data_IF_759922123702
#
_entry.id   IF_759922123702
#
_cell.length_a   1.000
_cell.length_b   1.000
_cell.length_c   1.000
_cell.angle_alpha   90.00
_cell.angle_beta   90.00
_cell.angle_gamma   90.00
#
_symmetry.space_group_name_H-M   'P 1'
#
loop_
_entity.id
_entity.type
_entity.pdbx_description
1 polymer ?
#
# COMPACT_ATOMS: atom_id res chain seq x y z
N UNK A 1 -11.29 11.63 -2.07
CA UNK A 1 -12.80 11.01 -2.71
C UNK A 1 -13.55 12.44 -2.90
N UNK A 2 -14.28 12.16 -4.06
CA UNK A 2 -15.58 12.75 -4.17
C UNK A 2 -16.31 12.14 -4.99
N UNK A 3 -17.48 12.22 -4.26
CA UNK A 3 -18.73 11.62 -4.39
C UNK A 3 -19.76 11.52 -5.34
N UNK A 4 -19.46 13.36 -6.20
CA UNK A 4 -20.09 13.99 -6.88
C UNK A 4 -20.55 13.74 -8.11
N UNK A 5 -21.78 12.38 -8.71
CA UNK A 5 -22.28 12.90 -9.87
C UNK A 5 -21.18 13.42 -11.26
N UNK A 6 -21.05 14.49 -11.21
CA UNK A 6 -20.18 15.38 -11.99
C UNK A 6 -18.48 15.48 -12.16
N UNK A 7 -18.43 15.07 -11.49
CA UNK A 7 -16.87 14.83 -11.13
C UNK A 7 -16.57 13.09 -11.17
N UNK A 8 -17.40 12.05 -11.05
CA UNK A 8 -16.54 10.74 -11.09
C UNK A 8 -17.58 9.80 -11.95
N UNK A 9 -18.72 10.56 -13.17
CA UNK A 9 -19.65 9.66 -14.18
C UNK A 9 -20.03 8.48 -13.31
N UNK A 10 -20.45 8.37 -12.39
CA UNK A 10 -20.95 7.19 -11.44
C UNK A 10 -22.23 7.57 -10.97
N UNK A 11 -22.92 7.01 -10.21
CA UNK A 11 -24.46 7.02 -9.67
C UNK A 11 -24.02 7.57 -8.69
N UNK A 12 -24.74 8.79 -8.33
CA UNK A 12 -24.65 9.48 -6.85
C UNK A 12 -24.14 9.06 -5.97
N UNK A 13 -23.15 9.24 -5.05
CA UNK A 13 -23.24 8.48 -3.64
C UNK A 13 -23.48 7.20 -3.85
N UNK A 14 -22.70 6.63 -5.07
CA UNK A 14 -22.24 5.26 -5.46
C UNK A 14 -23.47 4.00 -5.11
N UNK A 15 -25.12 4.68 -5.43
CA UNK A 15 -25.86 3.62 -5.13
C UNK A 15 -26.68 3.08 -6.87
N UNK A 16 -27.63 2.45 -6.98
CA UNK A 16 -28.33 2.38 -8.34
C UNK A 16 -29.40 2.97 -7.81
N UNK A 17 -30.47 2.82 -7.19
CA UNK A 17 -31.63 3.31 -6.95
C UNK A 17 -31.37 4.93 -5.92
N UNK A 18 -30.86 5.81 -6.41
CA UNK A 18 -30.68 7.06 -5.84
C UNK A 18 -32.30 7.58 -5.45
N UNK A 19 -32.37 8.58 -4.33
CA UNK A 19 -33.34 9.14 -3.82
C UNK A 19 -34.22 8.20 -2.90
N UNK A 20 -34.03 7.00 -2.88
CA UNK A 20 -34.89 5.93 -2.01
C UNK A 20 -33.12 5.86 -1.03
N UNK A 21 -32.45 5.54 -1.82
CA UNK A 21 -31.08 4.95 -1.13
C UNK A 21 -30.16 6.12 -0.93
N UNK A 22 -29.41 6.32 0.13
CA UNK A 22 -28.34 7.39 0.34
C UNK A 22 -27.10 6.68 -0.28
N UNK A 23 -26.74 5.70 -0.04
CA UNK A 23 -25.52 4.98 -0.62
C UNK A 23 -24.42 5.38 0.45
N UNK A 24 -23.25 5.54 -0.42
CA UNK A 24 -21.98 6.06 0.94
C UNK A 24 -21.88 7.94 1.50
N UNK A 25 -23.46 7.99 0.93
CA UNK A 25 -22.95 10.04 1.46
C UNK A 25 -22.80 10.14 3.05
N UNK A 26 -23.75 9.12 4.08
CA UNK A 26 -23.13 9.61 5.22
C UNK A 26 -21.41 8.97 5.35
N UNK A 27 -21.13 7.85 5.03
CA UNK A 27 -19.38 7.29 4.76
C UNK A 27 -18.84 8.57 5.16
N UNK A 28 -19.08 9.82 3.47
CA UNK A 28 -18.07 10.59 3.36
C UNK A 28 -18.01 11.34 4.74
N UNK A 29 -19.49 12.01 4.98
CA UNK A 29 -19.69 12.92 6.10
C UNK A 29 -18.94 12.44 7.55
N UNK A 30 -18.80 11.17 7.94
CA UNK A 30 -18.19 10.89 8.71
C UNK A 30 -16.60 10.46 8.18
N UNK A 31 -15.97 10.50 7.21
CA UNK A 31 -14.25 10.58 6.79
C UNK A 31 -14.19 12.32 6.90
N UNK A 32 -15.52 13.19 6.35
CA UNK A 32 -14.70 14.42 6.43
C UNK A 32 -14.84 15.07 7.73
N UNK A 33 -15.86 14.51 8.83
CA UNK A 33 -15.96 14.68 10.17
C UNK A 33 -14.48 14.57 10.83
N UNK A 34 -13.65 13.22 10.82
CA UNK A 34 -12.56 12.49 11.14
C UNK A 34 -11.40 13.36 10.82
N UNK A 35 -11.65 14.00 9.52
CA UNK A 35 -10.44 14.89 8.75
C UNK A 35 -10.46 15.72 9.46
N UNK A 36 -11.71 17.07 9.55
CA UNK A 36 -12.07 18.23 10.53
C UNK A 36 -11.34 17.83 11.88
N UNK A 37 -11.58 16.77 12.68
CA UNK A 37 -11.03 16.81 14.41
C UNK A 37 -9.58 16.55 13.97
N UNK A 38 -8.98 16.15 13.21
CA UNK A 38 -7.27 16.21 13.04
C UNK A 38 -6.97 17.11 12.55
N UNK A 39 -7.33 18.12 12.17
CA UNK A 39 -7.18 19.80 12.14
C UNK A 39 -6.78 20.47 13.51
N UNK A 40 -7.54 19.79 14.55
CA UNK A 40 -7.52 20.56 15.87
C UNK A 40 -6.08 20.14 16.26
N UNK A 41 -6.44 18.51 16.39
CA UNK A 41 -4.96 17.39 16.79
C UNK A 41 -4.02 18.13 15.79
N UNK A 42 -3.86 18.47 15.13
CA UNK A 42 -2.33 18.79 14.22
C UNK A 42 -1.46 19.89 15.00
N UNK A 43 -2.10 20.28 16.11
CA UNK A 43 -1.60 21.66 16.94
C UNK A 43 -0.38 20.82 17.56
N UNK A 44 1.03 21.73 17.33
CA UNK A 44 2.02 20.66 17.63
C UNK A 44 1.58 20.79 19.22
N UNK A 45 2.04 19.74 20.50
CA UNK A 45 1.61 20.16 21.61
C UNK A 45 3.03 20.62 22.37
N UNK A 46 4.85 20.09 21.69
CA UNK A 46 5.50 20.67 22.19
C UNK A 46 5.98 21.68 21.95
N UNK A 47 5.31 22.80 21.92
CA UNK A 47 5.78 23.93 21.33
C UNK A 47 4.86 25.02 22.89
N UNK A 48 4.35 24.16 23.80
CA UNK A 48 4.07 24.68 25.12
C UNK A 48 5.06 23.80 26.56
N UNK A 49 5.23 24.48 27.34
CA UNK A 49 6.30 24.26 28.59
C UNK A 49 5.86 25.05 30.09
N UNK A 50 5.54 24.65 30.49
CA UNK A 50 5.39 24.93 32.03
C UNK A 50 6.24 24.39 32.89
N UNK A 51 6.55 25.49 33.94
CA UNK A 51 7.02 25.07 34.93
C UNK A 51 6.81 24.31 36.23
N UNK A 52 7.13 22.97 36.50
CA UNK A 52 6.32 22.03 37.35
C UNK A 52 7.03 21.83 38.82
N UNK A 53 8.28 22.59 38.59
CA UNK A 53 9.09 22.68 40.02
C UNK A 53 9.79 24.05 40.09
N UNK A 54 9.01 25.00 40.72
CA UNK A 54 10.07 25.96 40.86
C UNK A 54 10.99 26.49 40.25
N UNK A 55 11.20 26.25 39.00
CA UNK A 55 12.21 26.71 38.16
C UNK A 55 13.43 25.34 38.21
N UNK A 56 13.35 24.57 38.79
CA UNK A 56 13.83 23.29 38.27
C UNK A 56 13.72 22.49 37.27
N UNK A 57 12.31 22.68 36.31
CA UNK A 57 11.94 21.74 35.61
C UNK A 57 10.98 23.14 34.27
N UNK A 58 12.18 24.19 34.04
CA UNK A 58 11.92 25.26 33.64
C UNK A 58 11.68 25.10 31.97
N UNK A 59 11.67 23.80 31.30
CA UNK A 59 11.61 23.32 29.84
C UNK A 59 11.29 21.94 29.96
N UNK A 60 9.76 22.05 29.83
CA UNK A 60 9.03 20.59 29.29
C UNK A 60 8.58 20.21 27.87
N UNK A 61 8.85 18.96 27.51
CA UNK A 61 8.36 18.85 26.24
C UNK A 61 7.09 18.05 26.09
N UNK A 62 5.98 18.44 26.82
CA UNK A 62 4.59 18.03 26.61
C UNK A 62 4.40 16.69 25.61
N UNK A 63 5.50 15.47 25.72
CA UNK A 63 5.44 14.41 24.56
C UNK A 63 4.69 13.55 25.07
N UNK A 64 3.64 13.43 26.17
CA UNK A 64 2.84 12.77 26.74
C UNK A 64 1.20 13.12 26.03
N UNK A 65 1.04 14.09 25.32
CA UNK A 65 0.22 14.61 24.42
C UNK A 65 0.45 14.22 23.01
N UNK A 66 1.31 15.01 22.58
CA UNK A 66 1.64 14.61 21.20
C UNK A 66 2.04 13.11 20.96
N UNK A 67 2.20 12.21 21.62
CA UNK A 67 2.21 10.82 21.39
C UNK A 67 0.63 10.15 21.40
N UNK A 68 -0.27 10.76 22.23
CA UNK A 68 -1.96 10.33 22.01
C UNK A 68 -2.26 11.14 21.07
N UNK A 69 -1.75 12.18 20.68
CA UNK A 69 -2.67 12.75 19.91
C UNK A 69 -2.37 12.18 18.21
N UNK A 70 -1.44 12.05 18.17
CA UNK A 70 -0.17 11.65 16.83
C UNK A 70 -1.26 9.92 16.81
N UNK A 71 -1.48 9.27 17.96
CA UNK A 71 -1.88 7.79 18.14
C UNK A 71 -3.29 8.14 17.33
N UNK A 72 -4.08 8.93 18.21
CA UNK A 72 -5.67 8.92 17.49
C UNK A 72 -5.68 9.85 15.93
N UNK A 73 -4.80 10.45 15.59
CA UNK A 73 -4.68 10.94 14.44
C UNK A 73 -4.62 9.54 13.19
N UNK A 74 -3.84 8.82 13.99
CA UNK A 74 -3.39 7.34 12.64
C UNK A 74 -4.66 6.75 12.48
N UNK A 75 -5.20 6.60 13.55
CA UNK A 75 -6.68 6.09 13.84
C UNK A 75 -8.02 6.47 13.22
N UNK A 76 -8.09 7.86 12.82
CA UNK A 76 -8.95 8.78 12.42
C UNK A 76 -8.47 8.04 11.10
N UNK A 77 -6.88 8.24 10.29
CA UNK A 77 -6.70 8.35 8.82
C UNK A 77 -6.89 6.54 8.52
N UNK A 78 -6.67 5.96 9.48
CA UNK A 78 -7.31 4.33 9.28
C UNK A 78 -8.78 4.13 8.82
N UNK A 79 -9.75 4.78 9.64
CA UNK A 79 -11.03 5.04 9.38
C UNK A 79 -11.07 5.36 7.84
N UNK A 80 -10.88 7.00 7.72
CA UNK A 80 -11.19 7.38 5.90
C UNK A 80 -10.54 6.35 5.44
N UNK A 81 -9.20 5.82 5.20
CA UNK A 81 -8.49 5.05 4.14
C UNK A 81 -9.62 3.57 4.05
N UNK A 82 -10.19 3.21 4.98
CA UNK A 82 -11.09 1.91 4.93
C UNK A 82 -12.51 2.35 4.09
N UNK A 83 -13.20 3.47 4.42
CA UNK A 83 -14.04 4.78 3.59
C UNK A 83 -13.77 4.48 2.70
N UNK A 84 -12.91 4.94 2.33
CA UNK A 84 -12.02 5.22 0.64
C UNK A 84 -12.16 3.94 -0.17
N UNK A 85 -11.59 3.05 0.76
CA UNK A 85 -11.53 1.71 -0.17
C UNK A 85 -12.60 0.72 -0.66
N UNK A 86 -13.37 0.98 0.12
CA UNK A 86 -14.87 0.53 0.63
C UNK A 86 -15.94 0.89 -1.09
N UNK A 87 -15.78 2.47 -1.12
CA UNK A 87 -16.45 2.98 -2.00
C UNK A 87 -15.75 2.97 -3.39
N UNK A 88 -14.39 3.09 -3.39
CA UNK A 88 -13.60 2.71 -4.42
C UNK A 88 -14.06 1.26 -4.57
N UNK A 89 -14.06 0.38 -3.93
CA UNK A 89 -14.70 -1.43 -4.71
C UNK A 89 -16.33 -1.42 -4.91
N UNK A 90 -16.81 -0.03 -4.33
CA UNK A 90 -17.94 0.44 -4.95
C UNK A 90 -18.30 0.33 -6.72
N UNK A 91 -17.05 1.52 -6.61
CA UNK A 91 -17.22 2.25 -7.87
C UNK A 91 -16.55 0.99 -8.94
N UNK A 92 -15.90 0.11 -8.83
CA UNK A 92 -15.82 -0.83 -9.66
C UNK A 92 -16.86 -1.80 -9.67
N UNK A 93 -17.65 -1.79 -8.86
CA UNK A 93 -18.89 -2.55 -9.50
C UNK A 93 -20.20 -2.20 -10.30
N UNK A 94 -20.03 -0.61 -10.45
CA UNK A 94 -21.14 0.53 -11.41
C UNK A 94 -20.09 0.14 -12.50
N UNK A 95 -18.81 -0.22 -12.98
CA UNK A 95 -17.69 -0.05 -14.01
C UNK A 95 -17.85 -1.53 -14.73
N UNK A 96 -18.19 -2.48 -13.65
CA UNK A 96 -18.24 -3.60 -14.73
C UNK A 96 -19.30 -3.48 -15.85
N UNK A 97 -18.53 -4.50 -17.24
CA UNK A 97 -17.57 -5.89 -16.74
C UNK A 97 -16.37 -4.90 -17.13
N UNK A 98 -15.80 -3.95 -17.11
CA UNK A 98 -14.53 -3.37 -17.50
C UNK A 98 -13.62 -3.74 -15.88
N UNK A 99 -12.35 -4.17 -15.65
CA UNK A 99 -11.53 -4.80 -15.06
C UNK A 99 -10.12 -3.82 -14.83
N UNK A 100 -10.12 -3.65 -13.58
CA UNK A 100 -8.68 -3.02 -13.21
C UNK A 100 -7.31 -3.90 -13.42
N UNK A 101 -6.12 -3.59 -12.90
CA UNK A 101 -5.32 -4.26 -12.92
C UNK A 101 -5.12 -5.49 -12.01
N UNK A 102 -4.44 -6.82 -12.21
CA UNK A 102 -4.32 -7.81 -11.18
C UNK A 102 -3.96 -7.00 -9.74
N UNK A 103 -3.25 -6.55 -9.61
CA UNK A 103 -3.06 -6.28 -8.00
C UNK A 103 -4.79 -6.09 -7.16
N UNK A 104 -5.06 -4.90 -8.23
CA UNK A 104 -6.48 -4.12 -7.60
C UNK A 104 -7.56 -4.94 -7.61
N UNK A 105 -7.44 -6.00 -8.43
CA UNK A 105 -8.60 -6.89 -8.37
C UNK A 105 -8.53 -7.94 -7.17
N UNK A 106 -7.16 -8.23 -6.80
CA UNK A 106 -7.39 -9.09 -5.83
C UNK A 106 -7.47 -8.38 -4.15
N UNK A 107 -7.35 -6.94 -4.30
CA UNK A 107 -7.33 -6.25 -3.45
C UNK A 107 -9.41 -6.59 -3.35
N UNK A 108 -9.72 -5.96 -4.58
CA UNK A 108 -11.00 -5.92 -4.42
C UNK A 108 -12.08 -6.96 -3.70
N UNK A 109 -11.09 -8.37 -4.51
CA UNK A 109 -11.92 -9.72 -4.09
C UNK A 109 -11.70 -9.51 -2.47
N UNK A 110 -10.73 -9.65 -1.86
CA UNK A 110 -10.57 -9.09 -0.39
C UNK A 110 -11.39 -8.57 0.26
N UNK A 111 -11.76 -7.77 0.10
CA UNK A 111 -12.76 -6.61 0.02
C UNK A 111 -14.12 -7.18 0.35
N UNK A 112 -14.90 -7.67 -0.82
CA UNK A 112 -15.51 -8.50 -1.15
C UNK A 112 -16.19 -9.76 -0.39
N UNK A 113 -15.29 -10.67 0.07
CA UNK A 113 -14.99 -11.90 0.59
C UNK A 113 -15.22 -10.90 1.98
N UNK A 114 -15.10 -10.26 2.64
CA UNK A 114 -15.80 -9.76 3.75
C UNK A 114 -17.01 -8.87 3.89
N UNK A 115 -17.05 -7.75 2.78
CA UNK A 115 -18.42 -6.85 2.96
C UNK A 115 -18.60 -6.98 1.35
N UNK A 116 -20.03 -7.15 1.54
CA UNK A 116 -20.89 -7.56 0.27
C UNK A 116 -21.14 -6.05 -0.20
N UNK A 117 -21.42 -6.47 -2.22
CA UNK A 117 -21.65 -5.34 -2.71
C UNK A 117 -22.73 -4.59 -1.88
N UNK A 118 -22.63 -2.97 -2.10
CA UNK A 118 -23.79 -2.13 -1.83
C UNK A 118 -24.92 -1.56 -3.33
N UNK A 119 -26.19 -2.30 -2.44
CA UNK A 119 -26.88 -2.98 -3.46
C UNK A 119 -28.65 -1.95 -2.72
N UNK A 120 -28.56 -1.98 -1.96
CA UNK A 120 -29.92 -1.52 -0.74
C UNK A 120 -29.25 -0.71 0.25
N UNK A 121 -29.92 0.01 0.68
CA UNK A 121 -29.36 0.73 2.26
C UNK A 121 -29.18 -0.10 3.45
N UNK A 122 -28.33 -0.23 4.11
CA UNK A 122 -27.92 -0.93 5.49
C UNK A 122 -26.82 -0.32 6.54
N UNK A 123 -27.13 -0.79 7.55
CA UNK A 123 -26.12 -0.40 8.05
C UNK A 123 -24.41 -0.39 8.04
N UNK A 124 -24.04 0.74 8.21
CA UNK A 124 -22.30 1.12 7.53
C UNK A 124 -21.54 0.65 7.90
N UNK A 125 -21.63 1.00 9.46
CA UNK A 125 -20.69 1.12 10.52
C UNK A 125 -19.56 -0.16 10.31
N UNK A 126 -20.59 -1.36 10.32
CA UNK A 126 -19.78 -2.62 10.38
C UNK A 126 -19.15 -3.05 9.69
N UNK A 127 -19.39 -2.50 8.42
CA UNK A 127 -18.53 -2.65 6.96
C UNK A 127 -17.21 -1.86 7.03
N UNK A 128 -17.44 -0.28 7.44
CA UNK A 128 -16.09 0.19 7.63
C UNK A 128 -15.40 -0.52 8.87
N UNK A 129 -15.90 -0.46 10.23
CA UNK A 129 -14.66 -1.76 11.06
C UNK A 129 -14.26 -2.49 10.83
N UNK A 130 -15.11 -3.74 9.44
CA UNK A 130 -13.71 -4.92 9.17
C UNK A 130 -13.27 -4.44 8.11
N UNK A 131 -13.39 -3.52 6.96
CA UNK A 131 -12.31 -2.56 6.24
C UNK A 131 -11.18 -2.47 7.36
N UNK A 132 -11.55 -1.35 7.94
CA UNK A 132 -10.60 -0.58 8.90
C UNK A 132 -9.82 -2.09 10.04
N UNK A 133 -10.23 -3.02 10.14
CA UNK A 133 -9.18 -4.19 10.78
C UNK A 133 -8.47 -4.83 9.83
N UNK A 134 -9.26 -4.80 8.40
CA UNK A 134 -8.42 -5.83 7.64
C UNK A 134 -7.19 -4.83 7.11
N UNK A 135 -7.22 -3.57 7.13
CA UNK A 135 -6.04 -2.26 7.18
C UNK A 135 -5.11 -2.47 8.04
N UNK A 136 -5.48 -2.56 9.31
CA UNK A 136 -4.77 -2.99 10.63
C UNK A 136 -3.67 -4.36 10.92
N UNK A 137 -4.75 -5.06 10.20
CA UNK A 137 -4.02 -6.71 10.00
C UNK A 137 -2.95 -6.75 8.57
N UNK A 138 -2.96 -5.64 7.97
CA UNK A 138 -2.18 -5.83 6.57
C UNK A 138 -2.31 -6.51 5.73
N UNK A 139 -3.64 -6.67 5.82
CA UNK A 139 -3.75 -8.27 4.43
C UNK A 139 -3.79 -7.59 3.44
N UNK A 140 -4.32 -6.40 3.14
CA UNK A 140 -4.13 -5.38 1.59
C UNK A 140 -2.47 -5.46 1.46
N UNK A 141 -2.21 -5.06 1.98
CA UNK A 141 -0.19 -4.48 2.25
C UNK A 141 0.10 -6.25 1.40
N UNK A 142 0.25 -7.21 2.12
CA UNK A 142 0.68 -8.45 1.88
C UNK A 142 -0.27 -9.34 0.66
N UNK A 143 -1.26 -8.61 0.34
CA UNK A 143 -1.86 -8.72 -0.64
C UNK A 143 -1.35 -8.39 -2.11
N UNK A 144 -1.00 -7.24 -2.14
CA UNK A 144 -0.17 -6.25 -2.87
C UNK A 144 1.83 -6.59 -3.32
N UNK A 145 2.05 -6.91 -1.96
CA UNK A 145 3.20 -6.65 -1.35
C UNK A 145 4.55 -7.64 -2.77
N UNK A 146 3.99 -8.80 -3.23
CA UNK A 146 4.99 -9.60 -4.34
C UNK A 146 5.13 -9.19 -5.74
N UNK A 147 3.76 -8.05 -6.01
CA UNK A 147 3.46 -7.38 -7.32
C UNK A 147 4.12 -6.00 -7.45
N UNK A 148 4.56 -5.43 -6.50
CA UNK A 148 4.94 -4.48 -6.10
C UNK A 148 6.51 -4.69 -6.01
N UNK A 149 6.91 -5.53 -5.39
CA UNK A 149 8.66 -6.08 -5.16
C UNK A 149 8.80 -6.48 -6.54
N UNK A 150 7.61 -7.42 -7.50
CA UNK A 150 8.16 -7.18 -9.00
C UNK A 150 8.46 -6.35 -9.76
N UNK A 151 7.43 -5.27 -9.54
CA UNK A 151 7.43 -3.87 -10.27
C UNK A 151 8.99 -3.12 -10.39
N UNK A 152 9.10 -2.88 -9.02
CA UNK A 152 10.19 -2.45 -8.63
C UNK A 152 11.78 -3.29 -9.40
N UNK A 153 11.74 -4.44 -8.97
CA UNK A 153 12.70 -5.63 -9.82
C UNK A 153 12.89 -5.46 -11.41
N UNK A 154 11.74 -4.99 -12.28
CA UNK A 154 11.60 -4.50 -13.54
C UNK A 154 12.23 -3.41 -14.07
N UNK A 155 12.10 -2.22 -13.14
CA UNK A 155 12.60 -1.11 -12.84
C UNK A 155 14.26 -0.96 -13.10
N UNK A 156 14.52 -1.92 -12.23
CA UNK A 156 16.05 -2.08 -12.04
C UNK A 156 16.86 -2.77 -13.38
N UNK A 157 16.05 -2.99 -14.65
CA UNK A 157 16.91 -3.14 -15.29
C UNK A 157 16.94 -2.07 -16.28
N UNK A 158 18.30 -1.97 -16.27
CA UNK A 158 18.49 -0.71 -17.23
C UNK A 158 18.40 -0.80 -18.43
N UNK A 159 17.67 0.27 -18.84
CA UNK A 159 17.06 0.37 -20.39
C UNK A 159 17.24 1.57 -21.30
N UNK A 160 18.16 2.03 -20.73
CA UNK A 160 19.14 3.05 -21.42
C UNK A 160 19.96 2.62 -22.92
N UNK A 161 19.27 2.90 -24.04
CA UNK A 161 20.00 2.42 -25.56
C UNK A 161 21.36 2.96 -25.28
N UNK A 162 22.19 1.91 -24.88
CA UNK A 162 24.00 2.48 -24.85
C UNK A 162 24.16 3.52 -25.83
N UNK A 163 24.43 4.78 -25.70
CA UNK A 163 24.45 5.95 -26.84
C UNK A 163 25.85 5.58 -26.65
N UNK A 164 26.78 5.85 -28.26
CA UNK A 164 27.54 5.63 -28.47
C UNK A 164 29.02 6.71 -28.62
N UNK A 165 28.10 7.50 -28.19
CA UNK A 165 28.95 8.88 -27.13
C UNK A 165 29.41 8.89 -25.97
N UNK A 166 28.69 7.54 -25.37
CA UNK A 166 29.48 7.56 -23.49
C UNK A 166 30.39 6.58 -23.69
N UNK A 167 32.00 7.55 -23.19
CA UNK A 167 33.25 7.13 -22.22
C UNK A 167 33.11 6.39 -21.44
N UNK A 168 32.83 5.10 -21.42
CA UNK A 168 33.07 4.53 -19.97
C UNK A 168 34.48 4.97 -19.87
N UNK A 169 34.60 5.43 -18.62
CA UNK A 169 35.99 5.81 -18.21
C UNK A 169 36.92 4.32 -18.00
N UNK A 170 37.21 3.42 -18.18
CA UNK A 170 38.43 2.14 -17.83
C UNK A 170 39.20 2.88 -17.08
N UNK A 171 38.84 2.42 -15.97
CA UNK A 171 40.22 2.21 -14.83
C UNK A 171 40.85 0.95 -15.65
N UNK A 172 42.15 1.64 -15.96
CA UNK A 172 43.00 0.95 -16.23
C UNK A 172 44.03 -0.05 -15.59
N UNK A 173 44.49 -1.49 -15.29
CA UNK A 173 45.83 -1.53 -15.18
C UNK A 173 45.76 -2.75 -14.26
N UNK A 174 46.90 -3.78 -14.71
CA UNK A 174 47.94 -4.09 -16.02
C UNK A 174 48.09 -5.07 -16.36
N UNK A 175 47.95 -5.34 -17.98
CA UNK A 175 47.93 -6.65 -18.67
C UNK A 175 49.21 -7.47 -18.61
N UNK A 176 48.92 -8.66 -19.07
CA UNK A 176 49.71 -9.87 -19.30
C UNK A 176 49.14 -10.82 -20.54
N UNK A 177 49.24 -10.34 -21.61
CA UNK A 177 48.98 -11.35 -22.66
C UNK A 177 49.66 -12.48 -22.34
N UNK A 178 48.47 -13.52 -23.44
CA UNK A 178 48.93 -15.04 -23.92
C UNK A 178 48.08 -15.58 -24.91
N UNK A 179 48.14 -14.82 -26.22
CA UNK A 179 48.00 -15.82 -27.32
C UNK A 179 47.75 -17.45 -27.34
N UNK A 180 45.87 -17.57 -27.69
CA UNK A 180 45.98 -18.15 -29.35
C UNK A 180 44.34 -18.60 -29.56
N UNK A 181 44.17 -18.86 -30.99
CA UNK A 181 42.74 -19.36 -31.19
C UNK A 181 42.78 -20.83 -31.40
N UNK A 182 42.13 -21.25 -32.02
CA UNK A 182 40.74 -22.16 -31.66
C UNK A 182 40.82 -23.71 -32.03
N UNK A 183 39.76 -24.43 -30.61
CA UNK A 183 39.39 -25.67 -31.38
C UNK A 183 38.33 -26.03 -30.94
N UNK A 184 37.66 -27.26 -31.42
CA UNK A 184 36.79 -27.23 -30.51
C UNK A 184 36.62 -29.19 -29.66
N UNK A 185 35.91 -29.56 -29.87
CA UNK A 185 35.21 -30.21 -28.24
C UNK A 185 35.43 -31.73 -28.34
N UNK A 186 35.60 -32.38 -26.98
CA UNK A 186 35.05 -33.65 -26.34
C UNK A 186 35.98 -34.10 -25.29
N UNK A 187 35.56 -34.12 -23.96
CA UNK A 187 35.19 -36.25 -23.52
C UNK A 187 35.09 -36.15 -22.61
N UNK A 188 33.80 -36.99 -22.41
CA UNK A 188 33.46 -37.44 -21.44
C UNK A 188 34.32 -38.51 -20.69
N UNK A 189 34.80 -38.73 -18.96
CA UNK A 189 34.82 -39.32 -18.06
C UNK A 189 33.89 -39.93 -17.35
N UNK A 190 32.91 -40.46 -17.16
CA UNK A 190 32.47 -42.40 -16.91
C UNK A 190 33.30 -42.05 -15.33
N UNK A 191 32.20 -41.84 -14.48
CA UNK A 191 32.36 -43.12 -13.49
C UNK A 191 32.90 -44.01 -12.22
N UNK A 192 32.28 -43.51 -11.29
CA UNK A 192 32.39 -44.60 -10.50
C UNK A 192 31.81 -44.65 -9.22
N UNK A 193 30.62 -46.05 -9.30
CA UNK A 193 29.76 -46.38 -8.24
C UNK A 193 30.60 -47.20 -6.94
N UNK A 194 29.64 -47.21 -5.91
CA UNK A 194 29.77 -48.26 -4.91
C UNK A 194 29.98 -47.75 -3.59
N UNK A 195 29.31 -47.84 -2.61
CA UNK A 195 27.75 -48.68 -1.96
C UNK A 195 27.95 -48.48 -0.67
N UNK A 196 26.58 -48.74 -0.60
CA UNK A 196 25.82 -48.32 1.21
C UNK A 196 26.81 -49.13 2.47
N UNK A 197 26.35 -48.44 3.03
CA UNK A 197 25.94 -49.94 4.89
C UNK A 197 25.69 -49.04 6.16
N UNK A 198 24.47 -49.62 6.55
CA UNK A 198 23.43 -49.46 7.28
C UNK A 198 23.93 -48.84 9.19
N UNK A 199 23.14 -48.39 9.65
CA UNK A 199 23.11 -48.14 11.58
C UNK A 199 23.60 -47.67 12.32
N UNK A 200 23.46 -46.46 12.88
CA UNK A 200 22.52 -46.46 14.50
C UNK A 200 21.74 -46.00 14.79
#
# INVERSE_FOLDING_TARGET
MNFNLSLSELPAFLTAEGGLNSGFMIAHCTAASLVSENKVLCHPSSVDSLSTSGGTEDHVSMGGFSARKALKVVQHVEQVLAIELLAACQALEFLRPLKTTAPLEEVYRLVRNIVPAWTKDRYMSPDILAVTQLLQEEKIWYTVKPMIDHYHAVQEIETRVFSPTTTASTQDGPTTNGTNGPSAPKRKRLGRTTSASNSK
#
